data_IF_528428820882
#
_entry.id   IF_528428820882
#
_cell.length_a   1.000
_cell.length_b   1.000
_cell.length_c   1.000
_cell.angle_alpha   90.00
_cell.angle_beta   90.00
_cell.angle_gamma   90.00
#
_symmetry.space_group_name_H-M   'P 1'
#
loop_
_entity.id
_entity.type
_entity.pdbx_description
1 polymer ?
#
# COMPACT_ATOMS: atom_id res chain seq x y z
N UNK A 1 20.88 2.78 -16.71
CA UNK A 1 20.45 3.33 -15.16
C UNK A 1 20.26 2.87 -14.23
N UNK A 2 21.23 1.71 -13.48
CA UNK A 2 21.78 1.50 -12.60
C UNK A 2 21.68 2.48 -11.46
N UNK A 3 22.97 3.36 -11.42
CA UNK A 3 23.79 4.03 -10.63
C UNK A 3 22.34 5.04 -9.79
N UNK A 4 21.11 5.56 -10.61
CA UNK A 4 20.38 6.49 -10.32
C UNK A 4 19.07 5.82 -9.22
N UNK A 5 19.28 4.34 -9.73
CA UNK A 5 18.17 3.59 -8.58
C UNK A 5 18.83 2.91 -7.50
N UNK A 6 20.39 3.08 -6.93
CA UNK A 6 21.28 2.68 -6.04
C UNK A 6 21.17 4.57 -5.03
N UNK A 7 21.21 5.18 -6.01
CA UNK A 7 21.34 6.81 -5.26
C UNK A 7 19.77 6.63 -4.81
N UNK A 8 18.88 6.42 -5.34
CA UNK A 8 17.21 6.66 -4.94
C UNK A 8 17.29 5.38 -3.82
N UNK A 9 17.81 4.32 -3.61
CA UNK A 9 17.90 3.21 -2.73
C UNK A 9 18.21 3.85 -1.20
N UNK A 10 19.95 4.80 -1.41
CA UNK A 10 20.28 5.00 -0.30
C UNK A 10 19.61 5.92 0.47
N UNK A 11 18.71 6.95 -0.17
CA UNK A 11 18.19 8.25 0.15
C UNK A 11 16.60 7.77 0.72
N UNK A 12 16.19 7.16 -0.22
CA UNK A 12 14.91 5.91 0.43
C UNK A 12 15.04 5.59 2.06
N UNK A 13 16.40 4.21 2.16
CA UNK A 13 17.12 4.41 3.44
C UNK A 13 17.33 5.29 4.17
N UNK A 14 17.70 5.99 4.35
CA UNK A 14 18.10 8.03 4.83
C UNK A 14 16.56 8.03 5.17
N UNK A 15 15.86 8.15 4.46
CA UNK A 15 14.33 8.54 4.83
C UNK A 15 13.58 7.35 5.90
N UNK A 16 13.60 6.08 5.78
CA UNK A 16 13.16 5.55 6.44
C UNK A 16 13.88 5.91 7.55
N UNK A 17 15.19 5.86 8.10
CA UNK A 17 15.80 6.02 9.41
C UNK A 17 15.31 7.20 9.76
N UNK A 18 15.03 8.46 9.35
CA UNK A 18 14.61 9.51 9.50
C UNK A 18 13.05 9.28 10.08
N UNK A 19 12.53 8.88 9.73
CA UNK A 19 11.12 8.79 9.99
C UNK A 19 10.78 7.57 11.10
N UNK A 20 11.80 6.52 11.26
CA UNK A 20 11.82 5.89 12.62
C UNK A 20 12.60 6.95 13.98
N UNK A 21 13.51 7.35 13.57
CA UNK A 21 13.74 8.55 14.41
C UNK A 21 12.32 9.34 15.37
N UNK A 22 12.03 10.07 14.29
CA UNK A 22 11.25 11.11 14.33
C UNK A 22 9.66 10.32 15.14
N UNK A 23 9.45 9.32 14.77
CA UNK A 23 8.21 8.24 15.38
C UNK A 23 8.98 8.55 17.26
N UNK A 24 10.13 7.89 17.22
CA UNK A 24 10.63 7.66 18.48
C UNK A 24 10.48 8.99 19.86
N UNK A 25 11.01 10.52 18.34
CA UNK A 25 11.19 11.52 19.13
C UNK A 25 9.57 11.90 19.73
N UNK A 26 8.42 11.69 18.70
CA UNK A 26 6.96 11.96 18.85
C UNK A 26 6.60 11.18 20.45
N UNK A 27 6.80 10.18 20.69
CA UNK A 27 6.41 9.26 21.73
C UNK A 27 7.03 10.05 23.10
N UNK A 28 8.41 10.05 23.17
CA UNK A 28 9.13 11.08 24.15
C UNK A 28 8.47 12.01 24.28
N UNK A 29 7.88 13.12 22.93
CA UNK A 29 7.21 14.16 23.50
C UNK A 29 5.90 14.08 24.17
N UNK A 30 5.10 12.84 23.68
CA UNK A 30 3.97 12.78 24.16
C UNK A 30 4.33 12.42 25.28
N UNK A 31 5.52 11.56 25.85
CA UNK A 31 5.53 11.65 27.61
C UNK A 31 5.50 12.52 28.24
N UNK A 32 6.60 13.73 27.23
CA UNK A 32 7.04 14.89 28.12
C UNK A 32 5.80 16.09 28.35
N UNK A 33 4.42 16.01 27.77
CA UNK A 33 3.44 16.60 27.47
C UNK A 33 1.90 16.07 28.18
N UNK A 34 1.73 17.19 29.52
CA UNK A 34 0.52 16.88 29.63
C UNK A 34 -0.81 17.50 28.85
N UNK A 35 -0.53 18.26 27.92
CA UNK A 35 -1.55 19.63 27.06
C UNK A 35 -1.98 18.01 26.11
N UNK A 36 -3.39 18.03 25.96
CA UNK A 36 -4.32 17.59 25.37
C UNK A 36 -4.15 18.12 23.69
N UNK A 37 -4.21 19.36 23.61
CA UNK A 37 -3.96 19.62 22.46
C UNK A 37 -2.49 19.17 21.63
N UNK A 38 -1.25 19.15 22.02
CA UNK A 38 -0.52 18.90 22.07
C UNK A 38 -0.21 17.19 21.65
N UNK A 39 -0.60 16.73 22.39
CA UNK A 39 -1.12 14.67 22.30
C UNK A 39 -1.88 14.78 20.78
N UNK A 40 -2.56 15.64 20.87
CA UNK A 40 -3.29 15.22 19.62
C UNK A 40 -2.98 15.76 18.28
N UNK A 41 -2.15 16.62 18.32
CA UNK A 41 -0.99 16.82 17.44
C UNK A 41 -0.04 15.80 16.92
N UNK A 42 0.82 15.22 18.09
CA UNK A 42 1.64 14.57 18.55
C UNK A 42 1.01 12.89 17.37
N UNK A 43 -0.35 12.68 17.29
CA UNK A 43 -1.34 11.78 17.48
C UNK A 43 -1.59 11.54 16.38
N UNK A 44 -1.70 12.68 15.49
CA UNK A 44 -1.43 12.63 13.94
C UNK A 44 0.14 13.07 13.20
N UNK A 45 0.54 13.11 13.65
CA UNK A 45 2.26 13.25 13.49
C UNK A 45 2.61 11.66 13.37
N UNK A 46 1.91 10.89 14.10
CA UNK A 46 2.82 9.95 14.38
C UNK A 46 2.03 8.52 13.32
N UNK A 47 0.53 8.77 13.32
CA UNK A 47 -0.25 8.46 11.90
C UNK A 47 0.63 8.77 10.62
N UNK A 48 0.94 9.78 10.67
CA UNK A 48 1.49 10.32 8.94
C UNK A 48 2.99 9.44 8.69
N UNK A 49 3.58 9.63 10.09
CA UNK A 49 4.90 8.94 9.80
C UNK A 49 5.26 7.53 9.70
N UNK A 50 4.32 6.93 10.30
CA UNK A 50 4.02 5.64 9.85
C UNK A 50 3.37 4.96 8.44
N UNK A 51 2.37 6.33 8.39
CA UNK A 51 2.05 5.95 6.70
C UNK A 51 3.36 5.85 5.62
N UNK A 52 4.52 7.36 6.06
CA UNK A 52 5.18 7.57 5.13
C UNK A 52 6.52 6.23 5.35
N UNK A 53 6.61 5.59 6.79
CA UNK A 53 7.42 5.17 6.85
C UNK A 53 7.12 3.87 5.92
N UNK A 54 5.81 3.19 6.16
CA UNK A 54 4.85 2.08 4.89
C UNK A 54 5.59 2.12 3.65
N UNK A 55 4.97 3.39 3.32
CA UNK A 55 5.30 3.76 1.83
C UNK A 55 6.69 3.74 1.55
N UNK A 56 7.92 4.46 2.11
CA UNK A 56 9.19 4.20 1.85
C UNK A 56 9.70 2.50 2.33
N UNK A 57 9.18 1.64 2.61
CA UNK A 57 9.28 0.47 3.01
C UNK A 57 9.16 -0.33 1.52
N UNK A 58 7.83 0.10 1.16
CA UNK A 58 7.21 -0.60 0.04
C UNK A 58 7.85 -0.49 -1.43
N UNK A 59 8.49 0.93 -1.62
CA UNK A 59 8.49 1.55 -2.39
C UNK A 59 10.41 1.12 -2.56
N UNK A 60 10.92 1.03 -1.70
CA UNK A 60 12.31 0.15 -0.98
C UNK A 60 12.52 -1.26 -1.59
N UNK A 61 11.40 -1.76 -1.37
CA UNK A 61 11.31 -3.02 -2.01
C UNK A 61 11.02 -3.40 -3.16
N UNK A 62 10.19 -2.31 -3.77
CA UNK A 62 9.77 -2.65 -4.99
C UNK A 62 11.02 -1.66 -6.10
N UNK A 63 11.99 -1.26 -5.69
CA UNK A 63 13.17 -0.58 -6.21
C UNK A 63 14.17 -2.02 -5.92
N UNK A 64 14.13 -2.34 -4.80
CA UNK A 64 15.11 -3.63 -5.01
C UNK A 64 14.47 -4.82 -5.60
N UNK A 65 13.72 -5.17 -6.05
CA UNK A 65 12.78 -6.37 -6.52
C UNK A 65 13.17 -6.31 -8.12
N UNK A 66 13.46 -4.32 -8.62
CA UNK A 66 13.53 -4.16 -10.12
C UNK A 66 15.03 -4.65 -10.35
N UNK A 67 15.70 -4.20 -9.41
CA UNK A 67 17.71 -4.04 -9.32
C UNK A 67 17.50 -5.72 -9.75
N UNK A 68 17.09 -6.59 -8.26
CA UNK A 68 17.14 -7.94 -8.85
C UNK A 68 16.65 -8.66 -10.32
N UNK A 69 15.65 -8.40 -10.73
CA UNK A 69 15.24 -8.60 -11.75
C UNK A 69 15.65 -8.62 -12.77
N UNK A 70 16.03 -6.98 -13.15
CA UNK A 70 17.48 -6.55 -14.03
C UNK A 70 18.55 -7.56 -14.23
N UNK A 71 19.09 -7.73 -12.89
CA UNK A 71 20.90 -8.63 -12.67
C UNK A 71 20.33 -10.18 -12.90
N UNK A 72 19.04 -10.72 -12.31
CA UNK A 72 18.69 -11.65 -13.42
C UNK A 72 18.66 -11.79 -14.88
N UNK A 73 18.03 -11.18 -15.53
CA UNK A 73 18.10 -10.81 -17.03
C UNK A 73 18.73 -10.59 -17.43
N UNK A 74 19.82 -10.14 -17.05
CA UNK A 74 21.13 -9.74 -17.52
C UNK A 74 21.99 -10.90 -17.48
N UNK A 75 22.34 -11.56 -16.39
CA UNK A 75 22.90 -13.30 -16.24
C UNK A 75 22.07 -14.09 -17.18
N UNK A 76 20.54 -14.01 -17.43
CA UNK A 76 20.27 -15.10 -18.62
C UNK A 76 20.55 -14.59 -20.02
N UNK A 77 20.83 -13.30 -20.53
CA UNK A 77 21.41 -12.83 -21.57
C UNK A 77 22.83 -12.76 -21.90
N UNK A 78 23.64 -12.79 -20.66
CA UNK A 78 25.03 -13.04 -21.22
C UNK A 78 25.54 -14.75 -20.65
N UNK A 79 24.30 -15.87 -20.79
CA UNK A 79 24.60 -16.90 -20.93
C UNK A 79 24.01 -16.92 -22.51
N UNK A 80 25.04 -17.20 -23.58
CA UNK A 80 25.28 -17.54 -24.91
C UNK A 80 25.16 -19.21 -25.00
N UNK A 81 24.03 -19.43 -24.10
CA UNK A 81 23.10 -20.80 -24.59
C UNK A 81 22.21 -21.19 -24.45
N UNK A 82 21.51 -20.72 -25.96
CA UNK A 82 19.90 -20.85 -26.27
C UNK A 82 19.70 -22.27 -25.37
N UNK A 83 17.76 -21.92 -25.24
CA UNK A 83 16.75 -23.17 -24.59
C UNK A 83 17.91 -24.64 -25.07
N UNK A 84 17.66 -25.51 -24.34
CA UNK A 84 17.83 -26.38 -24.68
C UNK A 84 16.69 -27.00 -25.35
N UNK A 85 17.16 -27.86 -26.83
CA UNK A 85 16.00 -28.52 -27.45
C UNK A 85 15.18 -29.42 -26.54
N UNK A 86 13.85 -29.75 -27.06
CA UNK A 86 12.89 -30.40 -26.10
C UNK A 86 13.33 -32.01 -26.92
N UNK A 87 13.79 -32.78 -25.92
CA UNK A 87 14.28 -33.88 -25.60
C UNK A 87 12.98 -34.47 -26.44
N UNK A 88 13.12 -34.90 -27.70
CA UNK A 88 12.64 -36.10 -28.52
C UNK A 88 13.10 -37.42 -28.08
N UNK A 89 12.25 -38.05 -27.04
CA UNK A 89 12.54 -39.05 -26.38
C UNK A 89 11.06 -39.73 -26.87
N UNK A 90 11.91 -40.81 -28.01
CA UNK A 90 10.92 -41.89 -28.89
C UNK A 90 10.57 -43.08 -28.06
N UNK A 91 9.63 -43.09 -27.42
CA UNK A 91 8.86 -44.41 -26.38
C UNK A 91 7.65 -43.95 -26.71
N UNK A 92 7.69 -45.37 -27.98
CA UNK A 92 6.07 -46.12 -28.03
C UNK A 92 5.51 -46.62 -27.17
N UNK A 93 3.78 -46.26 -27.11
CA UNK A 93 3.13 -46.86 -26.52
C UNK A 93 1.76 -46.20 -26.94
N UNK A 94 0.73 -46.69 -27.61
CA UNK A 94 -0.64 -46.65 -27.89
C UNK A 94 -1.70 -46.92 -27.31
N UNK A 95 -2.05 -45.59 -26.31
CA UNK A 95 -3.61 -45.88 -25.16
C UNK A 95 -3.42 -44.69 -24.30
N UNK A 96 -4.46 -43.85 -24.78
CA UNK A 96 -4.70 -43.01 -23.66
C UNK A 96 -5.83 -42.11 -23.88
N UNK A 97 -7.07 -41.82 -24.43
CA UNK A 97 -7.47 -40.49 -24.93
C UNK A 97 -8.50 -40.10 -23.95
N UNK A 98 -7.69 -39.49 -22.78
CA UNK A 98 -8.31 -39.01 -21.80
C UNK A 98 -8.98 -37.90 -21.84
N UNK A 99 -10.64 -38.19 -21.67
CA UNK A 99 -11.73 -37.29 -22.10
C UNK A 99 -11.82 -36.17 -21.74
N UNK A 100 -12.11 -34.84 -22.50
CA UNK A 100 -12.57 -33.85 -21.67
C UNK A 100 -13.76 -33.37 -20.66
N UNK A 101 -13.62 -33.18 -19.26
CA UNK A 101 -14.99 -33.32 -18.38
C UNK A 101 -15.67 -32.13 -18.84
N UNK A 102 -17.05 -32.40 -19.01
CA UNK A 102 -18.45 -31.64 -19.08
C UNK A 102 -18.78 -31.37 -17.77
N UNK A 103 -18.50 -29.86 -17.45
CA UNK A 103 -18.99 -29.17 -16.09
C UNK A 103 -19.29 -27.94 -16.06
N UNK A 104 -20.96 -28.58 -16.54
CA UNK A 104 -21.60 -27.05 -16.82
C UNK A 104 -22.48 -27.02 -15.53
N UNK A 105 -23.19 -26.18 -15.37
CA UNK A 105 -23.79 -25.15 -14.10
C UNK A 105 -23.94 -26.07 -12.75
N UNK A 106 -23.82 -25.54 -11.76
CA UNK A 106 -24.95 -25.38 -10.58
C UNK A 106 -24.65 -24.42 -9.89
N UNK A 107 -25.83 -24.08 -9.16
CA UNK A 107 -26.53 -23.48 -8.06
C UNK A 107 -26.67 -21.87 -8.55
N UNK A 108 -27.85 -21.32 -8.42
CA UNK A 108 -29.12 -21.88 -7.33
C UNK A 108 -29.52 -20.88 -6.70
N UNK A 109 -31.17 -20.84 -7.10
CA UNK A 109 -31.74 -19.64 -5.94
C UNK A 109 -31.96 -18.47 -5.87
N UNK A 110 -33.43 -17.95 -6.50
CA UNK A 110 -33.43 -16.30 -5.10
C UNK A 110 -34.41 -15.71 -6.18
N UNK A 111 -35.86 -15.74 -6.03
CA UNK A 111 -36.41 -15.25 -6.06
C UNK A 111 -36.89 -13.82 -4.87
N UNK A 112 -36.70 -12.57 -4.89
CA UNK A 112 -37.28 -11.68 -4.14
C UNK A 112 -35.85 -10.84 -4.10
N UNK A 113 -36.57 -9.45 -3.99
CA UNK A 113 -36.45 -8.08 -2.93
C UNK A 113 -35.22 -7.60 -3.04
N UNK A 114 -35.00 -6.38 -3.76
CA UNK A 114 -34.25 -5.32 -3.98
C UNK A 114 -34.07 -5.04 -2.55
N UNK A 115 -32.75 -4.62 -2.10
CA UNK A 115 -32.07 -4.29 -0.83
C UNK A 115 -32.42 -3.19 -0.50
N UNK A 116 -32.91 -3.04 1.11
CA UNK A 116 -33.54 -1.96 1.89
C UNK A 116 -32.63 -0.91 1.26
N UNK A 117 -33.46 0.17 0.67
CA UNK A 117 -33.03 1.23 0.60
C UNK A 117 -32.61 2.06 2.29
N UNK A 118 -31.11 2.56 3.04
CA UNK A 118 -30.55 2.92 4.18
C UNK A 118 -31.20 4.36 4.23
N UNK A 119 -31.72 4.10 5.63
CA UNK A 119 -32.50 5.01 6.82
C UNK A 119 -32.16 6.63 6.12
N UNK A 120 -30.95 6.97 5.74
CA UNK A 120 -30.46 8.27 5.78
C UNK A 120 -30.80 8.82 3.79
N UNK A 121 -31.95 9.54 3.48
CA UNK A 121 -32.09 10.49 2.70
C UNK A 121 -31.12 11.78 2.90
N UNK A 122 -29.91 11.94 1.94
CA UNK A 122 -29.11 12.76 2.10
C UNK A 122 -29.47 14.39 2.36
N UNK A 123 -29.20 15.21 3.41
CA UNK A 123 -29.66 16.20 4.05
C UNK A 123 -29.92 17.24 2.56
N UNK A 124 -31.04 18.25 2.56
CA UNK A 124 -31.33 19.07 1.61
C UNK A 124 -30.40 20.32 1.61
N UNK A 125 -29.82 20.86 0.77
CA UNK A 125 -29.11 21.59 0.26
C UNK A 125 -29.80 23.18 0.84
N UNK A 126 -29.20 23.48 1.63
CA UNK A 126 -29.73 24.77 2.59
C UNK A 126 -29.19 25.18 4.15
N UNK A 127 -29.04 24.13 5.09
CA UNK A 127 -28.82 24.70 6.29
C UNK A 127 -27.14 25.40 6.78
N UNK A 128 -27.32 26.08 6.59
CA UNK A 128 -26.93 27.43 7.09
C UNK A 128 -26.52 27.00 8.61
N UNK A 129 -25.33 26.66 8.43
CA UNK A 129 -24.61 26.08 9.69
C UNK A 129 -23.52 27.51 10.25
N UNK A 130 -24.47 28.02 11.07
CA UNK A 130 -23.31 28.71 12.60
C UNK A 130 -22.85 29.68 12.03
N UNK A 131 -23.36 31.63 12.11
CA UNK A 131 -22.90 32.65 12.20
C UNK A 131 -21.56 32.52 12.75
N UNK A 132 -20.15 33.15 12.66
CA UNK A 132 -19.60 33.65 13.07
C UNK A 132 -19.35 33.86 14.01
N UNK A 133 -19.13 33.80 15.69
CA UNK A 133 -18.72 33.97 16.67
C UNK A 133 -17.44 34.40 16.95
N UNK A 134 -17.37 35.88 17.15
CA UNK A 134 -16.06 36.57 17.24
C UNK A 134 -15.54 35.86 18.77
N UNK A 135 -14.58 35.39 18.39
CA UNK A 135 -13.62 34.74 19.31
C UNK A 135 -12.50 35.34 19.70
N UNK A 136 -12.66 36.13 20.87
CA UNK A 136 -12.20 36.86 21.67
C UNK A 136 -10.73 36.21 22.45
N UNK A 137 -9.59 36.40 22.52
CA UNK A 137 -8.50 36.09 22.94
C UNK A 137 -8.31 36.25 23.90
N UNK A 138 -7.42 35.99 25.53
CA UNK A 138 -7.43 36.37 26.81
C UNK A 138 -6.45 37.79 26.44
N UNK A 139 -6.26 38.23 25.53
CA UNK A 139 -5.48 39.65 25.21
C UNK A 139 -6.58 40.42 24.83
N UNK A 140 -7.59 40.22 24.32
CA UNK A 140 -8.25 41.67 24.12
C UNK A 140 -9.24 42.32 25.07
N UNK A 141 -8.75 41.56 26.68
CA UNK A 141 -9.64 41.50 27.61
C UNK A 141 -8.76 42.46 28.42
N UNK A 142 -7.49 43.00 28.24
CA UNK A 142 -6.84 43.86 28.73
C UNK A 142 -6.50 45.26 28.73
#
# INVERSE_FOLDING_TARGET
>A
MSNNEDAAISDLCRKIEREKTLIAGFNSMRQATNNSQVNSRIDSQVRDAQRNLKYFEKTLQDLQSRKLGDHMSNMNLNNDAGPPPPSHQDDQDPGSYGAPGPGGYSQGGGNGLMPPRAPYAPPAPGQSGLKNRPNYSRLDLI
#
